data_IF_438406428488
#
_entry.id   IF_438406428488
#
_cell.length_a   1.000
_cell.length_b   1.000
_cell.length_c   1.000
_cell.angle_alpha   90.00
_cell.angle_beta   90.00
_cell.angle_gamma   90.00
#
_symmetry.space_group_name_H-M   'P 1'
#
loop_
_entity.id
_entity.type
_entity.pdbx_description
1 polymer ?
#
# COMPACT_ATOMS: atom_id res chain seq x y z
N UNK A 1 2.67 14.38 -15.19
CA UNK A 1 3.15 13.29 -13.80
C UNK A 1 2.42 12.03 -14.91
N UNK A 2 3.25 11.38 -15.44
CA UNK A 2 2.67 10.05 -15.90
C UNK A 2 2.62 8.89 -14.84
N UNK A 3 1.37 9.30 -14.83
CA UNK A 3 1.13 8.13 -13.14
C UNK A 3 0.70 7.15 -13.21
N UNK A 4 0.27 6.87 -14.93
CA UNK A 4 0.15 4.88 -14.92
C UNK A 4 0.41 5.00 -16.78
N UNK A 5 1.61 4.00 -16.23
CA UNK A 5 2.52 3.94 -18.16
C UNK A 5 1.36 2.50 -18.71
N UNK A 6 0.38 1.81 -17.67
CA UNK A 6 -0.71 1.45 -18.32
C UNK A 6 -1.28 0.83 -17.01
N UNK A 7 -2.90 0.86 -17.27
CA UNK A 7 -3.78 0.92 -16.32
C UNK A 7 -3.59 -0.50 -15.92
N UNK A 8 -2.99 -1.19 -17.24
CA UNK A 8 -3.15 -2.74 -17.53
C UNK A 8 -1.78 -3.25 -16.13
N UNK A 9 -0.79 -2.50 -16.01
CA UNK A 9 0.31 -2.66 -15.17
C UNK A 9 -0.49 -2.68 -13.54
N UNK A 10 -1.08 -1.46 -13.22
CA UNK A 10 -1.39 -0.89 -11.95
C UNK A 10 -2.56 -2.02 -11.78
N UNK A 11 -3.56 -2.55 -12.63
CA UNK A 11 -4.22 -3.51 -11.65
C UNK A 11 -3.30 -5.23 -12.21
N UNK A 12 -2.07 -5.08 -12.84
CA UNK A 12 -1.54 -6.67 -12.38
C UNK A 12 -1.02 -6.39 -10.90
N UNK A 13 -0.40 -5.23 -10.57
CA UNK A 13 0.38 -4.93 -9.62
C UNK A 13 -0.29 -5.11 -8.28
N UNK A 14 -1.87 -4.71 -8.34
CA UNK A 14 -2.61 -4.50 -7.51
C UNK A 14 -2.92 -6.24 -7.10
N UNK A 15 -3.30 -7.04 -8.02
CA UNK A 15 -3.45 -9.12 -7.80
C UNK A 15 -2.02 -9.06 -7.28
N UNK A 16 -1.04 -9.02 -7.68
CA UNK A 16 0.08 -9.15 -7.53
C UNK A 16 0.60 -8.89 -5.82
N UNK A 17 0.19 -7.68 -5.32
CA UNK A 17 0.45 -7.44 -4.35
C UNK A 17 -0.70 -7.98 -3.15
N UNK A 18 -2.10 -8.16 -3.90
CA UNK A 18 -3.10 -9.13 -3.04
C UNK A 18 -2.42 -11.03 -2.69
N UNK A 19 -2.19 -11.43 -3.63
CA UNK A 19 -1.15 -12.08 -3.60
C UNK A 19 -0.55 -12.35 -2.24
N UNK A 20 0.70 -11.81 -2.57
CA UNK A 20 1.86 -11.47 -1.54
C UNK A 20 0.84 -11.18 -0.01
N UNK A 21 -0.03 -10.66 -0.38
CA UNK A 21 -0.67 -9.95 1.07
C UNK A 21 -1.42 -11.23 1.71
N UNK A 22 -2.09 -11.91 1.11
CA UNK A 22 -2.85 -13.25 1.30
C UNK A 22 -1.40 -14.42 2.28
N UNK A 23 -0.55 -14.44 1.34
CA UNK A 23 0.61 -15.42 1.65
C UNK A 23 1.48 -14.77 3.66
N UNK A 24 1.74 -13.19 3.33
CA UNK A 24 1.56 -12.54 4.82
C UNK A 24 1.03 -12.57 5.90
N UNK A 25 -0.14 -12.88 5.31
CA UNK A 25 -1.65 -13.07 6.22
C UNK A 25 -1.33 -14.75 6.83
N UNK A 26 -0.66 -15.40 5.86
CA UNK A 26 -0.64 -16.75 7.02
C UNK A 26 0.61 -16.89 7.34
N UNK A 27 1.35 -15.80 7.39
CA UNK A 27 2.92 -16.03 8.49
C UNK A 27 2.26 -15.66 9.93
N UNK A 28 1.27 -14.06 10.01
CA UNK A 28 0.65 -14.21 11.18
C UNK A 28 0.04 -15.04 11.91
N UNK A 29 -0.83 -16.09 10.88
CA UNK A 29 -1.78 -17.40 11.22
C UNK A 29 -0.69 -18.38 12.56
N UNK A 30 0.39 -18.75 11.56
CA UNK A 30 1.67 -19.70 12.02
C UNK A 30 2.19 -18.66 13.38
N UNK A 31 2.19 -17.81 13.75
CA UNK A 31 2.77 -16.81 14.88
C UNK A 31 4.22 -16.77 14.41
N UNK A 32 4.60 -16.97 13.32
CA UNK A 32 6.09 -16.75 13.05
C UNK A 32 6.65 -14.89 13.52
N UNK A 33 7.16 -14.75 14.58
CA UNK A 33 7.38 -13.91 15.24
C UNK A 33 8.82 -13.44 14.84
N UNK A 34 9.10 -12.98 13.75
CA UNK A 34 10.68 -12.40 13.27
C UNK A 34 10.26 -11.07 13.19
N UNK A 35 11.15 -10.08 13.21
CA UNK A 35 10.93 -8.52 13.37
C UNK A 35 10.96 -8.25 11.91
N UNK A 36 12.18 -9.83 10.85
CA UNK A 36 12.47 -9.14 9.26
C UNK A 36 11.21 -9.82 8.47
N UNK A 37 10.53 -10.51 9.22
CA UNK A 37 9.01 -11.06 8.76
C UNK A 37 8.09 -9.84 8.57
N UNK A 38 8.06 -9.19 10.15
CA UNK A 38 6.87 -8.13 10.57
C UNK A 38 7.07 -6.94 9.23
N UNK A 39 8.50 -6.95 9.20
CA UNK A 39 8.98 -5.60 8.09
C UNK A 39 8.42 -5.81 6.72
N UNK A 40 8.49 -7.31 5.79
CA UNK A 40 8.34 -7.87 4.61
C UNK A 40 6.47 -7.70 5.03
N UNK A 41 6.11 -8.00 5.65
CA UNK A 41 4.43 -7.77 6.28
C UNK A 41 3.81 -6.42 6.17
N UNK A 42 4.69 -5.65 6.49
CA UNK A 42 4.32 -3.63 6.99
C UNK A 42 4.72 -3.53 5.07
N UNK A 43 5.40 -3.55 4.45
CA UNK A 43 5.58 -3.39 3.76
C UNK A 43 5.06 -3.62 2.07
N UNK A 44 4.17 -5.11 2.30
CA UNK A 44 3.33 -5.54 1.55
C UNK A 44 1.58 -4.78 1.78
N UNK A 45 1.44 -4.78 3.11
CA UNK A 45 0.18 -4.45 3.66
C UNK A 45 0.22 -2.75 2.94
N UNK A 46 1.60 -1.90 3.24
CA UNK A 46 0.93 -0.31 2.78
C UNK A 46 1.11 -0.19 0.97
N UNK A 47 1.91 -1.48 0.80
CA UNK A 47 1.76 -1.30 -0.72
C UNK A 47 0.21 -1.49 -1.47
N UNK A 48 0.32 -2.47 -0.84
CA UNK A 48 -1.03 -3.40 -1.54
C UNK A 48 -2.54 -1.79 -1.05
N UNK A 49 -2.41 -1.07 -0.20
CA UNK A 49 -3.69 -0.21 0.50
C UNK A 49 -3.35 0.96 0.18
N UNK A 50 -1.60 1.31 -0.33
CA UNK A 50 -2.03 2.72 -1.71
C UNK A 50 -2.38 2.62 -2.94
N UNK A 51 -1.96 1.40 -3.50
CA UNK A 51 -2.63 0.80 -5.11
C UNK A 51 -4.01 0.91 -4.98
N UNK A 52 -4.94 0.21 -3.67
CA UNK A 52 -6.10 0.06 -3.73
C UNK A 52 -7.00 1.71 -3.51
N UNK A 53 -5.96 2.59 -2.36
CA UNK A 53 -6.20 4.20 -2.73
C UNK A 53 -6.35 5.04 -3.77
N UNK A 54 -5.28 4.60 -4.57
CA UNK A 54 -4.88 5.24 -5.81
C UNK A 54 -6.56 5.38 -6.83
N UNK A 55 -6.75 3.71 -6.68
CA UNK A 55 -7.97 3.79 -8.16
C UNK A 55 -9.52 4.11 -6.77
N UNK A 56 -9.32 4.14 -6.21
CA UNK A 56 -10.54 4.96 -4.89
C UNK A 56 -10.28 6.48 -5.94
N UNK A 57 -8.65 7.42 -5.82
CA UNK A 57 -8.91 8.86 -5.48
C UNK A 57 -9.22 9.13 -7.79
N UNK A 58 -8.90 7.80 -8.58
CA UNK A 58 -9.13 7.91 -10.04
C UNK A 58 -10.37 7.53 -10.05
N UNK A 59 -10.82 6.99 -9.33
CA UNK A 59 -12.36 6.64 -9.81
C UNK A 59 -13.63 7.63 -9.57
N UNK A 60 -13.11 8.41 -8.33
CA UNK A 60 -14.19 9.18 -7.36
C UNK A 60 -14.04 10.45 -7.15
N UNK A 61 -12.68 11.27 -7.83
CA UNK A 61 -12.69 12.40 -7.76
C UNK A 61 -12.36 12.82 -9.21
N UNK A 62 -12.93 13.92 -9.75
CA UNK A 62 -13.35 14.15 -10.99
C UNK A 62 -12.43 15.32 -11.94
N UNK A 63 -12.30 16.30 -10.50
CA UNK A 63 -11.67 17.57 -10.68
C UNK A 63 -9.73 17.32 -10.79
N UNK A 64 -8.93 17.55 -11.76
CA UNK A 64 -7.45 17.52 -12.44
C UNK A 64 -7.10 17.55 -11.10
N UNK A 65 -7.18 18.97 -10.99
CA UNK A 65 -6.46 19.89 -9.00
C UNK A 65 -6.58 19.02 -7.84
N UNK A 66 -8.41 18.41 -6.96
CA UNK A 66 -8.44 17.30 -6.35
C UNK A 66 -7.90 16.21 -6.39
N UNK A 67 -7.29 15.39 -7.35
CA UNK A 67 -6.81 14.61 -7.59
C UNK A 67 -5.51 14.62 -7.28
N UNK A 68 -4.89 15.61 -7.48
CA UNK A 68 -3.20 15.64 -7.49
C UNK A 68 -2.91 16.15 -5.94
N UNK A 69 -4.11 16.33 -5.25
CA UNK A 69 -4.17 16.80 -4.17
C UNK A 69 -4.38 15.27 -3.49
N UNK A 70 -5.28 14.72 -3.86
CA UNK A 70 -5.62 13.16 -2.85
C UNK A 70 -4.11 12.37 -3.13
N UNK A 71 -3.74 12.49 -4.15
CA UNK A 71 -2.18 11.82 -4.71
C UNK A 71 -1.02 11.94 -3.95
N UNK A 72 -0.76 13.76 -2.99
CA UNK A 72 0.19 14.32 -2.03
C UNK A 72 -0.70 13.56 -1.10
N UNK A 73 -1.54 13.64 -0.28
CA UNK A 73 -1.89 13.47 0.82
C UNK A 73 -2.01 12.05 0.73
N UNK A 74 -2.47 10.88 0.16
CA UNK A 74 -2.20 9.60 0.11
C UNK A 74 -0.79 9.06 0.24
N UNK A 75 -0.13 10.29 -0.26
CA UNK A 75 1.38 9.81 -0.22
C UNK A 75 1.73 10.28 1.49
N UNK A 76 1.53 11.00 1.63
CA UNK A 76 1.58 11.94 3.25
C UNK A 76 1.40 11.08 4.21
N UNK A 77 0.03 10.00 4.32
CA UNK A 77 -0.43 9.49 5.11
C UNK A 77 0.55 8.48 5.53
N UNK A 78 0.65 7.77 4.01
CA UNK A 78 1.30 6.37 4.22
C UNK A 78 2.30 6.57 4.55
N UNK A 79 3.35 7.83 4.20
CA UNK A 79 4.76 8.03 4.66
C UNK A 79 4.89 7.65 6.64
N UNK A 80 3.55 8.63 7.10
CA UNK A 80 3.26 8.75 8.64
C UNK A 80 3.25 7.33 8.81
N UNK A 81 2.24 6.33 8.35
CA UNK A 81 1.81 5.34 8.66
C UNK A 81 2.77 4.37 8.87
N UNK A 82 3.53 3.79 7.52
CA UNK A 82 4.67 2.99 7.63
C UNK A 82 5.37 3.71 8.84
N UNK A 83 6.04 4.86 8.79
CA UNK A 83 7.10 5.09 10.06
C UNK A 83 6.57 5.22 11.84
N UNK A 84 5.39 4.92 11.69
CA UNK A 84 4.30 4.82 12.68
C UNK A 84 4.28 3.08 13.34
N UNK A 85 3.87 2.41 12.41
CA UNK A 85 3.68 1.10 12.40
C UNK A 85 5.56 0.18 12.99
N UNK A 86 6.31 0.94 11.83
CA UNK A 86 7.58 0.08 12.23
C UNK A 86 8.07 0.83 13.35
N UNK A 87 7.80 1.88 14.09
CA UNK A 87 8.62 2.10 15.42
C UNK A 87 7.99 1.29 16.38
N UNK A 88 6.24 0.65 15.89
CA UNK A 88 5.68 -0.24 17.02
C UNK A 88 5.96 -1.99 16.92
N UNK A 89 6.65 -2.24 15.65
CA UNK A 89 7.45 -2.91 15.65
C UNK A 89 9.02 -3.31 16.36
N UNK A 90 9.59 -2.30 16.60
CA UNK A 90 11.01 -2.10 17.47
C UNK A 90 10.88 -2.17 18.21
N UNK A 91 9.33 -1.56 18.84
CA UNK A 91 10.05 -1.17 20.67
C UNK A 91 8.87 -2.09 20.81
#
# INVERSE_FOLDING_TARGET
>A
MKAFTSGFLHWILQRKSAIFLILSGLSLILLINSIFVNCLVLIVIVYHFKLGFETLIEDYTHNHTFKVLGFILLRLVIIYLVKFIFLLIIL
#
